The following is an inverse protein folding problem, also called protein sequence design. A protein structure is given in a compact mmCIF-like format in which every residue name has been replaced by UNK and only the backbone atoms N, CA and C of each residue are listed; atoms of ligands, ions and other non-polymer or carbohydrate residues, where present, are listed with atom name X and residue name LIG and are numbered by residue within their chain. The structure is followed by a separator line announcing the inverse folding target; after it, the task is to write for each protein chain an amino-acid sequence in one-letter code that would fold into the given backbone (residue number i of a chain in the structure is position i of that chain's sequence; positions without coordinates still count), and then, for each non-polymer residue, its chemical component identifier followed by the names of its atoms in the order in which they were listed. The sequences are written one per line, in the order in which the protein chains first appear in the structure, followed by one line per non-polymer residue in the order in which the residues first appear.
data_IF_242875458825
#
_entry.id   IF_242875458825
#
_cell.length_a   1.000
_cell.length_b   1.000
_cell.length_c   1.000
_cell.angle_alpha   90.00
_cell.angle_beta   90.00
_cell.angle_gamma   90.00
#
_symmetry.space_group_name_H-M   'P 1'
#
loop_
_entity.id
_entity.type
_entity.pdbx_description
1 polymer ?
#
# COMPACT_ATOMS: atom_id res chain seq x y z
N UNK A 1 7.97 -11.99 32.12
CA UNK A 1 9.23 -12.58 31.57
C UNK A 1 8.68 -12.74 30.10
N UNK A 2 8.64 -12.14 29.10
CA UNK A 2 9.79 -11.01 28.31
C UNK A 2 10.25 -12.21 27.48
N UNK A 3 9.94 -11.94 26.18
CA UNK A 3 11.31 -12.32 25.31
C UNK A 3 10.72 -11.73 24.00
N UNK A 4 11.24 -10.68 23.66
CA UNK A 4 10.98 -9.62 22.73
C UNK A 4 11.32 -10.22 21.19
N UNK A 5 10.78 -10.27 20.31
CA UNK A 5 11.48 -11.59 19.29
C UNK A 5 11.55 -9.78 18.43
N UNK A 6 12.68 -9.66 18.04
CA UNK A 6 13.42 -8.66 17.64
C UNK A 6 14.22 -9.41 16.33
N UNK A 7 13.22 -9.54 15.22
CA UNK A 7 13.40 -9.46 13.76
C UNK A 7 14.62 -8.42 12.75
N UNK A 8 15.63 -8.89 13.14
CA UNK A 8 16.96 -8.05 12.52
C UNK A 8 16.55 -8.06 10.79
N UNK A 9 16.31 -6.98 10.05
CA UNK A 9 16.51 -7.45 8.83
C UNK A 9 17.67 -7.35 8.59
N UNK A 10 18.28 -8.76 8.06
CA UNK A 10 19.31 -9.20 7.52
C UNK A 10 19.16 -9.08 5.76
N UNK A 11 19.47 -7.77 5.02
CA UNK A 11 19.38 -7.15 3.80
C UNK A 11 20.87 -7.19 3.11
N UNK A 12 21.45 -8.41 2.39
CA UNK A 12 21.94 -8.42 1.19
C UNK A 12 21.66 -9.69 0.57
N UNK A 13 21.16 -9.36 -0.85
CA UNK A 13 21.88 -8.37 -1.81
C UNK A 13 22.83 -9.04 -3.06
N UNK A 14 22.14 -9.67 -4.25
CA UNK A 14 23.30 -9.53 -5.42
C UNK A 14 22.52 -10.59 -5.89
N UNK A 15 21.38 -10.33 -7.26
CA UNK A 15 21.53 -10.50 -8.45
C UNK A 15 22.04 -9.67 -9.54
N UNK A 16 23.18 -9.69 -10.13
CA UNK A 16 23.47 -8.80 -11.02
C UNK A 16 22.27 -8.38 -12.40
N UNK A 17 21.89 -6.92 -12.43
CA UNK A 17 21.14 -6.65 -13.89
C UNK A 17 22.44 -5.23 -14.07
N UNK A 18 23.30 -5.89 -15.35
CA UNK A 18 23.86 -4.61 -15.66
C UNK A 18 22.89 -3.82 -16.99
N UNK A 19 22.91 -2.43 -16.19
CA UNK A 19 21.93 -1.62 -16.97
C UNK A 19 22.81 -0.31 -17.75
N UNK A 20 22.84 -0.21 -18.90
CA UNK A 20 23.70 0.91 -19.66
C UNK A 20 23.81 2.51 -19.05
N UNK A 21 24.35 2.97 -19.33
CA UNK A 21 24.81 4.48 -18.68
C UNK A 21 24.05 5.30 -19.97
N UNK A 22 22.86 6.28 -19.72
CA UNK A 22 22.46 6.85 -20.56
C UNK A 22 22.71 8.49 -19.67
N UNK A 23 23.43 9.27 -19.88
CA UNK A 23 23.39 10.55 -19.90
C UNK A 23 22.68 11.57 -20.38
N UNK A 24 21.59 11.75 -19.75
CA UNK A 24 20.91 13.05 -20.59
C UNK A 24 20.22 14.23 -19.38
N UNK A 25 21.05 15.87 -19.62
CA UNK A 25 19.85 16.87 -19.10
C UNK A 25 19.92 17.72 -20.30
N UNK A 26 18.99 18.26 -20.16
CA UNK A 26 19.02 20.11 -20.06
C UNK A 26 17.51 20.74 -19.29
N UNK A 27 18.50 21.32 -18.44
CA UNK A 27 18.51 23.16 -18.93
C UNK A 27 16.73 23.60 -18.45
N UNK A 28 16.59 24.74 -17.26
CA UNK A 28 15.79 25.91 -17.52
C UNK A 28 15.53 26.75 -15.68
N UNK A 29 16.33 27.25 -15.89
CA UNK A 29 16.44 29.20 -16.32
C UNK A 29 15.72 30.08 -14.91
N UNK A 30 16.28 30.89 -14.84
CA UNK A 30 16.27 31.71 -14.05
C UNK A 30 15.21 32.58 -13.06
N UNK A 31 14.86 32.48 -12.04
CA UNK A 31 14.15 33.71 -10.97
C UNK A 31 14.20 34.58 -11.21
N UNK A 32 12.44 35.51 -11.32
CA UNK A 32 12.57 36.91 -11.28
C UNK A 32 12.82 37.83 -10.12
N UNK A 33 14.15 38.47 -9.61
CA UNK A 33 13.38 39.35 -8.25
C UNK A 33 12.16 40.15 -8.15
N UNK A 34 12.00 39.83 -6.46
CA UNK A 34 10.68 40.67 -6.05
C UNK A 34 11.44 41.93 -5.33
N UNK A 35 10.86 43.29 -6.67
CA UNK A 35 11.31 44.49 -5.90
C UNK A 35 9.96 44.76 -5.11
N UNK A 36 10.41 45.04 -3.64
CA UNK A 36 9.33 46.12 -2.35
C UNK A 36 9.02 47.20 -3.21
N UNK A 37 7.24 47.32 -3.42
CA UNK A 37 7.03 48.45 -3.44
C UNK A 37 6.29 48.99 -2.07
N UNK A 38 6.29 49.56 -1.18
CA UNK A 38 6.16 49.82 -0.07
C UNK A 38 4.87 51.07 -0.62
N UNK A 39 3.47 50.88 -0.37
CA UNK A 39 2.81 52.17 -0.21
C UNK A 39 2.04 51.87 1.30
N UNK A 40 1.88 53.45 1.57
CA UNK A 40 1.22 53.25 2.65
C UNK A 40 -0.22 53.35 2.94
N UNK A 41 -0.78 52.76 3.82
CA UNK A 41 -2.14 52.49 4.08
C UNK A 41 -2.81 54.10 4.50
N UNK A 42 -3.78 54.26 3.84
CA UNK A 42 -4.91 55.55 4.01
C UNK A 42 -5.85 54.61 4.70
N UNK A 43 -6.23 55.01 6.04
CA UNK A 43 -7.58 54.41 6.59
C UNK A 43 -8.82 54.82 5.55
N UNK A 44 -9.24 54.24 4.97
CA UNK A 44 -10.55 53.99 5.12
C UNK A 44 -11.93 53.29 5.26
N UNK A 45 -12.77 54.01 5.82
CA UNK A 45 -13.92 52.96 6.91
C UNK A 45 -15.16 52.53 5.38
N UNK A 46 -14.83 51.53 4.43
CA UNK A 46 -15.78 51.39 3.64
C UNK A 46 -15.82 50.16 3.83
N UNK A 47 -17.57 50.04 3.85
CA UNK A 47 -18.74 48.84 3.85
C UNK A 47 -18.16 48.33 2.45
N UNK A 48 -18.36 46.40 3.42
CA UNK A 48 -17.60 45.55 2.04
C UNK A 48 -18.74 45.55 1.09
N UNK A 49 -18.51 45.55 -0.29
CA UNK A 49 -19.05 45.66 -1.16
C UNK A 49 -19.61 44.19 -1.57
N UNK A 50 -20.77 43.99 -1.43
CA UNK A 50 -21.35 42.23 -1.42
C UNK A 50 -21.06 41.97 -3.01
N UNK A 51 -20.39 42.81 -4.04
CA UNK A 51 -19.75 41.89 -4.98
C UNK A 51 -18.43 41.09 -4.62
N UNK A 52 -17.57 41.68 -3.31
CA UNK A 52 -16.34 41.24 -3.20
C UNK A 52 -16.93 39.83 -1.99
N UNK A 53 -17.89 40.06 -1.31
CA UNK A 53 -18.60 38.71 -0.57
C UNK A 53 -19.13 37.53 -1.34
N UNK A 54 -19.70 38.12 -2.59
CA UNK A 54 -20.45 36.93 -3.56
C UNK A 54 -19.07 36.15 -4.31
N UNK A 55 -18.17 36.77 -4.58
CA UNK A 55 -16.38 36.41 -5.29
C UNK A 55 -16.16 35.58 -4.47
N UNK A 56 -15.81 36.00 -3.07
CA UNK A 56 -15.18 35.12 -2.20
C UNK A 56 -15.87 33.75 -1.84
N UNK A 57 -17.35 33.91 -1.54
CA UNK A 57 -18.31 33.10 -1.74
C UNK A 57 -18.05 32.20 -2.99
N UNK A 58 -17.86 32.75 -4.33
CA UNK A 58 -17.83 31.63 -5.29
C UNK A 58 -16.53 30.98 -5.34
N UNK A 59 -15.26 31.41 -4.71
CA UNK A 59 -14.04 30.92 -4.90
C UNK A 59 -13.72 30.07 -3.68
N UNK A 60 -14.25 30.30 -2.54
CA UNK A 60 -14.57 29.57 -1.52
C UNK A 60 -15.14 27.75 -1.40
N UNK A 61 -16.82 28.45 -2.85
CA UNK A 61 -17.30 27.04 -3.14
C UNK A 61 -16.90 26.15 -3.90
N UNK A 62 -15.47 27.31 -4.53
CA UNK A 62 -14.98 26.47 -6.03
C UNK A 62 -14.32 25.38 -5.57
N UNK A 63 -13.41 26.01 -4.57
CA UNK A 63 -12.25 25.20 -3.32
C UNK A 63 -12.41 24.04 -2.76
N UNK A 64 -14.06 24.05 -1.95
CA UNK A 64 -14.41 23.47 -1.61
C UNK A 64 -14.92 21.60 -2.01
N UNK A 65 -15.96 22.30 -3.07
CA UNK A 65 -16.21 21.13 -4.10
C UNK A 65 -15.01 19.54 -3.95
N UNK A 66 -13.61 19.81 -5.03
CA UNK A 66 -12.99 19.10 -4.93
C UNK A 66 -12.18 18.64 -3.71
N UNK A 67 -12.50 19.26 -2.88
CA UNK A 67 -11.87 18.77 -1.18
C UNK A 67 -13.05 17.56 -0.87
N UNK A 68 -13.88 17.79 -1.00
CA UNK A 68 -15.69 17.29 -0.85
C UNK A 68 -15.15 15.94 -1.46
N UNK A 69 -15.10 16.05 -2.70
CA UNK A 69 -14.96 14.81 -3.48
C UNK A 69 -13.75 13.91 -3.29
N UNK A 70 -12.39 14.33 -3.26
CA UNK A 70 -11.12 13.88 -2.61
C UNK A 70 -11.69 13.06 -1.32
N UNK A 71 -12.50 13.92 -0.24
CA UNK A 71 -12.76 13.32 1.02
C UNK A 71 -13.67 12.01 0.31
N UNK A 72 -14.51 12.08 -0.22
CA UNK A 72 -15.76 10.80 -0.66
C UNK A 72 -14.95 10.21 -1.02
N UNK A 73 -13.99 10.20 -2.16
CA UNK A 73 -13.10 9.26 -2.50
C UNK A 73 -12.22 8.40 -1.47
N UNK A 74 -11.73 8.96 -0.80
CA UNK A 74 -10.92 8.43 0.44
C UNK A 74 -11.95 7.27 0.99
N UNK A 75 -13.21 7.92 1.78
CA UNK A 75 -14.17 6.68 2.34
C UNK A 75 -14.40 5.59 1.20
N UNK A 76 -15.00 5.61 -0.02
CA UNK A 76 -15.07 4.97 -1.14
C UNK A 76 -13.90 3.71 -1.45
N UNK A 77 -12.86 4.52 -1.74
CA UNK A 77 -11.63 3.36 -1.75
C UNK A 77 -10.96 2.97 -0.89
N UNK A 78 -11.01 3.40 0.44
CA UNK A 78 -10.60 2.52 1.34
C UNK A 78 -11.14 2.15 2.54
N UNK A 79 -12.38 2.70 2.70
CA UNK A 79 -13.30 2.06 3.40
C UNK A 79 -14.33 1.40 3.02
N UNK A 80 -14.59 1.56 1.85
CA UNK A 80 -15.76 1.06 1.30
C UNK A 80 -17.25 1.66 1.08
N UNK A 81 -17.70 2.64 1.86
CA UNK A 81 -19.12 3.54 2.05
C UNK A 81 -18.73 5.10 2.19
N UNK A 82 -20.02 5.56 1.81
CA UNK A 82 -20.00 6.90 1.86
C UNK A 82 -19.87 7.68 3.51
N UNK A 83 -18.89 8.87 3.29
CA UNK A 83 -19.04 9.56 4.60
C UNK A 83 -19.96 10.46 4.49
N UNK A 84 -20.43 10.66 6.12
CA UNK A 84 -21.26 11.60 6.26
C UNK A 84 -20.95 13.14 5.91
N UNK A 85 -21.66 14.14 6.41
CA UNK A 85 -21.73 15.43 6.22
C UNK A 85 -20.45 16.13 7.21
N UNK A 86 -20.84 15.77 8.51
CA UNK A 86 -19.87 16.01 9.46
C UNK A 86 -17.93 15.32 8.85
N UNK A 87 -18.14 14.06 8.50
CA UNK A 87 -17.48 13.44 8.20
C UNK A 87 -16.33 14.56 6.85
N UNK A 88 -17.20 15.01 5.95
CA UNK A 88 -16.46 15.43 4.91
C UNK A 88 -16.44 16.94 5.15
N UNK A 89 -16.90 17.71 6.65
CA UNK A 89 -16.86 18.99 7.01
C UNK A 89 -15.15 18.71 7.58
N UNK A 90 -14.93 17.97 9.08
CA UNK A 90 -14.04 17.37 9.52
C UNK A 90 -12.42 17.29 8.86
N UNK A 91 -12.65 16.45 7.40
CA UNK A 91 -11.91 16.35 6.74
C UNK A 91 -11.17 17.90 6.06
N UNK A 92 -12.23 18.35 5.68
CA UNK A 92 -12.27 19.17 4.58
C UNK A 92 -11.56 20.79 4.98
N UNK A 93 -11.87 20.75 6.36
CA UNK A 93 -11.27 22.00 7.50
C UNK A 93 -9.92 21.73 7.65
N UNK A 94 -9.42 20.66 7.84
CA UNK A 94 -8.03 20.44 7.54
C UNK A 94 -7.35 20.69 6.62
N UNK A 95 -7.73 20.08 5.17
CA UNK A 95 -6.89 20.53 3.76
C UNK A 95 -7.21 22.17 3.52
N UNK A 96 -8.40 22.92 4.49
CA UNK A 96 -8.66 24.16 4.11
C UNK A 96 -7.00 25.29 5.45
N UNK A 97 -7.00 24.19 6.26
CA UNK A 97 -6.13 24.58 6.94
C UNK A 97 -4.52 24.15 6.80
N UNK A 98 -4.15 23.92 5.40
CA UNK A 98 -3.17 23.29 4.72
C UNK A 98 -2.27 21.97 5.03
N UNK A 99 -3.54 21.82 5.60
CA UNK A 99 -2.70 20.20 6.06
C UNK A 99 -2.65 19.03 4.73
N UNK A 100 -1.40 18.74 4.33
CA UNK A 100 -1.07 17.93 2.62
C UNK A 100 -2.28 17.09 3.02
N UNK A 101 -2.90 16.47 1.49
CA UNK A 101 -3.77 15.19 1.52
C UNK A 101 -2.42 14.10 1.66
N UNK A 102 -1.52 14.33 1.89
CA UNK A 102 -0.63 12.81 2.02
C UNK A 102 -1.15 12.46 3.47
N UNK A 103 -1.15 13.50 4.80
CA UNK A 103 -1.79 13.30 5.87
C UNK A 103 -3.04 13.01 5.90
N UNK A 104 -3.80 13.46 5.44
CA UNK A 104 -4.77 13.11 5.40
C UNK A 104 -5.64 11.65 5.02
N UNK A 105 -4.96 10.76 3.69
CA UNK A 105 -4.61 9.57 3.34
C UNK A 105 -4.22 8.57 3.98
N UNK A 106 -3.42 8.95 5.04
CA UNK A 106 -2.27 7.95 6.14
C UNK A 106 -3.37 8.10 6.87
N UNK A 107 -3.78 9.29 7.14
CA UNK A 107 -4.80 8.86 8.22
C UNK A 107 -6.43 7.86 7.96
N UNK A 108 -6.62 7.57 6.58
CA UNK A 108 -7.71 6.63 6.08
C UNK A 108 -6.76 5.30 6.47
N UNK A 109 -5.48 5.10 5.96
CA UNK A 109 -4.75 3.73 5.70
C UNK A 109 -4.36 3.07 6.78
N UNK A 110 -4.57 3.81 8.50
CA UNK A 110 -3.99 3.84 9.39
C UNK A 110 -5.12 4.04 10.06
N UNK A 111 -6.45 4.03 9.81
CA UNK A 111 -7.31 3.66 10.93
C UNK A 111 -8.13 2.21 10.96
N UNK A 112 -8.65 1.85 11.82
CA UNK A 112 -8.79 0.25 12.49
C UNK A 112 -9.75 0.00 12.03
N UNK A 113 -10.56 0.89 10.75
CA UNK A 113 -11.93 0.58 10.26
C UNK A 113 -11.13 0.40 9.00
N UNK A 114 -9.84 0.93 8.21
CA UNK A 114 -9.39 0.06 7.33
C UNK A 114 -8.35 -1.32 7.50
N UNK A 115 -7.67 -1.66 8.66
CA UNK A 115 -7.12 -2.17 9.44
C UNK A 115 -7.94 -3.02 9.60
N UNK A 116 -9.32 -3.23 9.92
CA UNK A 116 -10.03 -4.14 9.71
C UNK A 116 -10.21 -4.74 8.53
N UNK A 117 -10.77 -4.04 7.91
CA UNK A 117 -11.24 -4.17 5.94
C UNK A 117 -10.13 -5.39 5.44
N UNK A 118 -8.66 -4.52 5.62
CA UNK A 118 -7.33 -5.07 5.00
C UNK A 118 -7.18 -6.57 5.89
N UNK A 119 -7.76 -6.87 7.00
CA UNK A 119 -7.46 -8.04 7.74
C UNK A 119 -8.68 -8.80 7.13
N UNK A 120 -9.66 -8.90 7.13
CA UNK A 120 -10.48 -9.42 6.34
C UNK A 120 -10.50 -10.26 5.08
N UNK A 121 -9.71 -9.15 4.00
CA UNK A 121 -9.44 -8.84 2.73
C UNK A 121 -8.22 -10.04 2.51
N UNK A 122 -7.50 -9.94 3.41
CA UNK A 122 -6.07 -10.97 3.50
C UNK A 122 -6.50 -12.39 4.08
N UNK A 123 -7.29 -12.69 4.89
CA UNK A 123 -8.12 -14.04 5.29
C UNK A 123 -8.74 -14.62 4.55
N UNK A 124 -9.76 -13.81 3.46
CA UNK A 124 -10.48 -14.58 2.14
C UNK A 124 -9.26 -14.32 0.79
N UNK A 125 -8.38 -13.74 0.91
CA UNK A 125 -7.64 -13.54 -0.34
C UNK A 125 -6.79 -14.74 0.11
N UNK A 126 -6.34 -15.39 1.01
CA UNK A 126 -5.05 -16.10 1.29
C UNK A 126 -5.98 -17.51 2.03
N UNK A 127 -6.81 -17.52 2.83
CA UNK A 127 -7.41 -18.47 3.11
C UNK A 127 -8.66 -18.98 2.48
N UNK A 128 -9.15 -18.11 1.93
CA UNK A 128 -10.49 -18.28 1.34
C UNK A 128 -11.46 -18.36 2.54
N UNK A 129 -11.84 -17.78 3.50
CA UNK A 129 -12.50 -18.27 4.72
C UNK A 129 -12.59 -16.59 5.34
N UNK A 130 -13.32 -16.30 6.16
CA UNK A 130 -13.83 -15.22 7.05
C UNK A 130 -12.57 -15.02 8.41
N UNK A 131 -12.02 -14.30 8.70
CA UNK A 131 -11.25 -14.06 9.92
C UNK A 131 -12.63 -14.06 10.96
N UNK A 132 -11.96 -14.97 11.76
CA UNK A 132 -12.83 -15.09 13.07
C UNK A 132 -12.54 -13.84 13.95
N UNK A 133 -13.44 -13.08 14.50
CA UNK A 133 -13.74 -11.89 15.33
C UNK A 133 -12.46 -11.83 16.51
N UNK A 134 -11.91 -13.10 17.14
CA UNK A 134 -11.02 -12.81 17.81
C UNK A 134 -9.87 -12.51 17.30
N UNK A 135 -9.95 -13.69 15.87
CA UNK A 135 -8.29 -13.35 15.41
C UNK A 135 -8.15 -11.80 15.10
N UNK A 136 -9.32 -11.12 14.34
CA UNK A 136 -8.82 -9.69 13.36
C UNK A 136 -8.91 -8.62 14.89
N UNK A 137 -9.33 -9.27 16.04
CA UNK A 137 -8.94 -7.98 17.43
C UNK A 137 -7.39 -8.89 17.72
N UNK A 138 -7.59 -9.67 17.44
CA UNK A 138 -5.71 -9.93 18.10
C UNK A 138 -4.73 -9.10 16.73
N UNK A 139 -5.40 -9.46 15.60
CA UNK A 139 -3.98 -8.75 14.60
C UNK A 139 -4.27 -7.05 14.74
N UNK A 140 -5.60 -6.29 15.33
CA UNK A 140 -5.58 -5.14 15.25
C UNK A 140 -4.93 -4.89 16.63
N UNK A 141 -4.57 -5.42 17.67
CA UNK A 141 -4.26 -5.24 18.86
C UNK A 141 -2.48 -5.61 18.68
N UNK A 142 -2.20 -6.47 17.49
CA UNK A 142 -0.70 -6.30 17.17
C UNK A 142 -0.06 -5.14 16.65
N UNK A 143 -1.04 -4.59 15.54
CA UNK A 143 -0.89 -3.38 14.62
C UNK A 143 -0.87 -2.16 15.95
N UNK A 144 -1.73 -2.01 16.73
CA UNK A 144 -1.25 -1.13 17.97
C UNK A 144 -0.09 -0.76 18.46
N UNK A 145 0.05 -2.38 18.72
CA UNK A 145 1.85 -2.03 19.21
C UNK A 145 2.75 -1.93 17.92
N UNK A 146 2.49 -1.95 16.39
CA UNK A 146 3.37 -1.77 15.73
C UNK A 146 4.33 -3.20 15.65
N UNK A 147 3.76 -4.31 16.11
CA UNK A 147 4.30 -5.65 15.84
C UNK A 147 4.02 -6.08 14.49
N UNK A 148 2.93 -5.45 13.83
CA UNK A 148 2.54 -5.67 12.79
C UNK A 148 1.78 -4.54 11.67
N UNK A 149 2.44 -4.63 10.20
CA UNK A 149 1.78 -3.42 9.78
C UNK A 149 0.82 -4.41 8.30
N UNK A 150 -0.02 -3.54 8.00
CA UNK A 150 -0.71 -4.23 7.25
C UNK A 150 -0.59 -4.77 6.05
N UNK A 151 0.82 -4.39 5.34
CA UNK A 151 1.54 -4.94 4.58
C UNK A 151 2.55 -6.76 4.99
N UNK A 152 2.10 -6.99 6.01
CA UNK A 152 2.91 -8.29 7.02
C UNK A 152 1.49 -9.45 7.12
N UNK A 153 0.30 -8.82 7.18
CA UNK A 153 -0.56 -10.01 7.56
C UNK A 153 -0.96 -10.77 6.47
N UNK A 154 -1.01 -10.45 4.98
CA UNK A 154 -1.16 -11.48 4.11
C UNK A 154 0.13 -12.67 4.49
N UNK A 155 1.29 -11.94 4.33
CA UNK A 155 2.65 -12.56 4.42
C UNK A 155 2.30 -13.72 5.69
N UNK A 156 2.17 -13.47 6.87
CA UNK A 156 2.37 -14.08 8.21
C UNK A 156 0.85 -15.31 7.95
N UNK A 157 0.15 -14.90 7.02
CA UNK A 157 -1.11 -15.96 7.16
C UNK A 157 -0.61 -17.02 5.57
N UNK A 158 0.36 -16.33 5.00
CA UNK A 158 0.74 -17.71 3.84
C UNK A 158 1.65 -18.29 4.89
N UNK A 159 2.33 -17.87 5.75
CA UNK A 159 3.75 -18.51 6.40
C UNK A 159 2.75 -19.83 7.55
N UNK A 160 1.39 -19.45 7.74
CA UNK A 160 0.59 -19.88 8.83
C UNK A 160 0.48 -21.64 8.33
N UNK A 161 0.56 -22.41 9.27
CA UNK A 161 0.09 -23.47 9.64
C UNK A 161 -1.18 -23.97 8.61
N UNK A 162 -2.19 -22.87 8.91
CA UNK A 162 -3.29 -23.02 8.11
C UNK A 162 -3.48 -23.25 6.67
N UNK A 163 -2.55 -22.01 6.37
CA UNK A 163 -2.14 -21.98 4.72
C UNK A 163 -1.59 -23.32 4.23
N UNK A 164 -0.91 -23.84 4.97
CA UNK A 164 -0.27 -25.52 4.95
C UNK A 164 -0.82 -26.46 4.74
N UNK A 165 -2.10 -26.81 5.56
CA UNK A 165 -3.06 -27.66 5.75
C UNK A 165 -3.59 -27.18 4.59
N UNK A 166 -4.20 -26.34 4.29
CA UNK A 166 -5.25 -25.70 3.08
C UNK A 166 -4.54 -26.06 1.73
N UNK A 167 -3.29 -26.13 1.39
CA UNK A 167 -2.65 -26.10 -0.28
C UNK A 167 -3.04 -27.73 0.34
N UNK A 168 -2.27 -28.27 0.89
CA UNK A 168 -2.48 -29.61 0.86
C UNK A 168 -3.99 -30.67 0.40
N UNK A 169 -5.09 -29.44 0.94
CA UNK A 169 -6.30 -30.14 0.96
C UNK A 169 -6.83 -29.72 -0.38
N UNK A 170 -6.33 -28.66 -0.91
CA UNK A 170 -6.67 -28.12 -2.61
C UNK A 170 -6.46 -29.34 -3.91
N UNK A 171 -5.47 -30.40 -3.08
CA UNK A 171 -4.78 -31.63 -3.78
C UNK A 171 -5.00 -33.15 -3.57
N UNK A 172 -6.23 -32.70 -2.17
CA UNK A 172 -6.52 -34.22 -1.89
C UNK A 172 -5.43 -34.93 -1.42
N UNK A 173 -4.08 -34.02 -1.12
CA UNK A 173 -2.94 -34.67 -0.71
C UNK A 173 -2.43 -34.43 1.01
N UNK A 174 -1.27 -35.29 1.29
CA UNK A 174 -0.95 -34.91 3.05
C UNK A 174 0.02 -33.85 2.33
N UNK A 175 0.19 -32.49 3.64
CA UNK A 175 1.03 -31.52 3.46
C UNK A 175 2.13 -31.57 3.23
N UNK A 176 3.04 -30.91 2.30
CA UNK A 176 4.19 -30.84 2.10
C UNK A 176 4.49 -29.32 0.88
N UNK A 177 5.90 -29.21 1.41
CA UNK A 177 6.38 -28.32 0.46
C UNK A 177 5.91 -27.93 -0.63
N UNK A 178 5.98 -28.81 -1.90
CA UNK A 178 5.67 -28.58 -3.00
C UNK A 178 4.32 -28.24 -3.04
N UNK A 179 2.80 -28.97 -2.75
CA UNK A 179 1.88 -28.47 -2.15
C UNK A 179 1.10 -26.85 -2.07
N UNK A 180 2.58 -26.35 -1.21
CA UNK A 180 2.40 -25.11 -0.55
C UNK A 180 3.01 -24.03 -1.63
N UNK A 181 4.08 -24.93 -2.20
CA UNK A 181 4.66 -23.69 -3.23
C UNK A 181 3.64 -23.47 -4.57
N UNK A 182 3.07 -24.76 -5.30
CA UNK A 182 2.21 -24.55 -6.18
C UNK A 182 0.85 -23.92 -5.64
N UNK A 183 0.43 -23.89 -4.21
CA UNK A 183 -0.30 -22.90 -4.17
C UNK A 183 -0.17 -21.07 -3.69
N UNK A 184 0.95 -21.01 -3.30
CA UNK A 184 1.59 -19.57 -3.31
C UNK A 184 1.77 -19.12 -4.76
N UNK A 185 1.76 -20.00 -5.60
CA UNK A 185 2.17 -20.05 -7.18
C UNK A 185 0.88 -19.25 -7.74
N UNK A 186 -0.10 -20.01 -7.13
CA UNK A 186 -1.67 -19.75 -7.58
C UNK A 186 -2.38 -18.62 -6.80
N UNK A 187 -2.16 -18.28 -5.49
CA UNK A 187 -1.99 -17.34 -4.77
C UNK A 187 -1.59 -15.88 -5.05
N UNK A 188 -0.07 -16.18 -4.83
CA UNK A 188 0.45 -14.78 -5.19
C UNK A 188 0.55 -14.49 -6.75
N UNK A 189 0.79 -15.44 -7.63
CA UNK A 189 1.29 -14.95 -9.13
C UNK A 189 0.62 -15.35 -9.55
N UNK A 190 -0.96 -15.82 -10.14
CA UNK A 190 -2.26 -16.22 -10.24
C UNK A 190 -1.84 -17.20 -11.60
N UNK A 191 -0.60 -18.08 -11.09
CA UNK A 191 -0.14 -19.01 -12.21
C UNK A 191 -0.12 -20.24 -11.75
N UNK A 192 0.11 -21.28 -12.74
CA UNK A 192 1.17 -22.37 -11.62
C UNK A 192 2.28 -22.09 -11.96
N UNK A 193 3.14 -23.10 -11.04
CA UNK A 193 4.90 -23.10 -11.16
C UNK A 193 5.37 -23.51 -13.23
N UNK A 194 6.14 -23.26 -13.49
CA UNK A 194 5.79 -23.77 -15.03
C UNK A 194 7.40 -24.24 -15.21
N UNK A 195 7.76 -25.65 -15.88
CA UNK A 195 8.56 -26.13 -16.29
C UNK A 195 9.59 -26.54 -14.82
N UNK A 196 10.75 -26.09 -14.78
CA UNK A 196 11.49 -26.25 -13.25
C UNK A 196 11.36 -25.41 -12.36
N UNK A 197 10.88 -24.40 -12.24
CA UNK A 197 10.61 -23.57 -11.04
C UNK A 197 10.38 -24.23 -10.06
N UNK A 198 9.17 -25.30 -9.94
CA UNK A 198 9.18 -25.70 -8.29
C UNK A 198 9.72 -26.63 -7.89
N UNK A 199 10.75 -27.05 -8.64
CA UNK A 199 12.09 -28.25 -8.38
C UNK A 199 13.41 -27.26 -8.06
N UNK A 200 13.64 -26.17 -8.72
CA UNK A 200 14.62 -25.68 -8.54
C UNK A 200 14.26 -24.40 -6.98
N UNK A 201 12.99 -24.18 -6.93
CA UNK A 201 12.59 -23.52 -5.13
C UNK A 201 13.12 -24.48 -4.22
N UNK A 202 12.22 -25.66 -4.42
CA UNK A 202 12.40 -26.87 -3.17
C UNK A 202 14.00 -27.50 -3.05
N UNK A 203 14.91 -27.12 -4.16
CA UNK A 203 16.28 -27.54 -4.24
C UNK A 203 16.87 -26.72 -3.42
N UNK A 204 16.74 -25.14 -4.29
CA UNK A 204 17.35 -23.98 -3.59
C UNK A 204 16.86 -23.56 -1.81
N UNK A 205 15.33 -23.98 -1.33
CA UNK A 205 14.92 -24.15 0.08
C UNK A 205 15.84 -24.66 1.27
N UNK A 206 15.86 -25.96 1.08
CA UNK A 206 16.67 -26.98 0.97
C UNK A 206 18.01 -26.53 1.44
N UNK A 207 18.72 -26.28 -0.04
CA UNK A 207 20.49 -25.14 0.02
C UNK A 207 20.07 -24.40 1.25
N UNK A 208 19.42 -23.64 1.10
CA UNK A 208 19.50 -22.05 2.08
C UNK A 208 19.55 -22.72 3.45
N UNK A 209 18.57 -23.87 3.88
CA UNK A 209 18.38 -24.22 5.59
C UNK A 209 19.73 -25.27 5.51
N UNK A 210 20.40 -25.41 4.73
CA UNK A 210 22.18 -26.49 4.88
C UNK A 210 22.81 -25.25 5.31
N UNK A 211 22.94 -24.05 4.46
CA UNK A 211 23.68 -23.20 4.75
C UNK A 211 24.05 -21.80 5.99
N UNK A 212 23.01 -21.72 6.73
CA UNK A 212 22.73 -21.50 7.87
C UNK A 212 23.23 -21.78 9.20
N UNK A 213 23.83 -23.34 9.18
CA UNK A 213 24.53 -24.09 10.03
C UNK A 213 23.81 -24.02 11.51
N UNK A 214 22.24 -24.17 11.66
CA UNK A 214 22.01 -24.42 12.89
C UNK A 214 20.44 -25.91 12.66
N UNK A 215 20.62 -26.65 13.31
CA UNK A 215 19.31 -27.45 13.74
C UNK A 215 18.59 -26.39 14.39
N UNK A 216 17.61 -25.91 13.59
CA UNK A 216 16.22 -25.05 14.93
C UNK A 216 15.25 -26.27 14.88
N UNK A 217 15.21 -26.19 16.35
CA UNK A 217 14.26 -27.01 16.65
C UNK A 217 13.19 -27.37 16.46
N UNK A 218 12.83 -26.73 15.91
CA UNK A 218 11.58 -26.22 14.87
C UNK A 218 11.51 -26.95 12.85
N UNK A 219 11.82 -28.31 13.21
CA UNK A 219 12.27 -28.74 11.57
C UNK A 219 11.29 -28.64 11.11
N UNK A 220 9.82 -27.72 11.12
CA UNK A 220 9.18 -27.76 10.16
C UNK A 220 8.71 -25.79 9.81
N UNK A 221 10.04 -25.76 8.53
CA UNK A 221 9.92 -25.39 7.27
C UNK A 221 10.33 -24.21 6.60
N UNK A 222 10.57 -24.82 5.09
CA UNK A 222 10.79 -23.60 3.92
C UNK A 222 10.16 -22.97 3.37
N UNK A 223 8.70 -23.12 4.11
CA UNK A 223 7.40 -21.79 4.30
C UNK A 223 8.07 -20.69 3.89
N UNK A 224 8.49 -20.21 5.60
CA UNK A 224 8.60 -18.51 5.64
C UNK A 224 9.57 -18.03 4.09
N UNK A 225 10.85 -19.17 4.45
CA UNK A 225 11.95 -18.51 3.08
C UNK A 225 10.79 -18.51 1.50
N UNK A 226 10.69 -19.44 1.11
CA UNK A 226 9.45 -19.79 0.20
C UNK A 226 8.43 -18.87 0.07
N UNK A 227 7.52 -18.26 1.03
CA UNK A 227 6.84 -17.15 0.57
C UNK A 227 7.51 -15.95 0.50
N UNK A 228 9.06 -15.74 1.27
CA UNK A 228 9.54 -14.50 0.94
C UNK A 228 10.18 -14.18 -0.67
N UNK A 229 10.25 -15.38 -1.29
CA UNK A 229 11.52 -15.52 -2.47
C UNK A 229 9.87 -15.41 -3.49
N UNK A 230 8.42 -16.20 -3.31
CA UNK A 230 7.64 -15.61 -3.90
C UNK A 230 7.22 -14.53 -3.97
N UNK A 231 6.36 -14.06 -3.19
CA UNK A 231 5.80 -12.50 -2.45
C UNK A 231 6.59 -12.14 -2.85
N UNK A 232 8.07 -11.56 -2.52
CA UNK A 232 8.94 -10.66 -2.70
C UNK A 232 9.60 -10.23 -4.00
N UNK A 233 8.99 -11.12 -5.29
CA UNK A 233 9.45 -11.41 -6.35
C UNK A 233 8.93 -9.92 -7.18
N UNK A 234 9.44 -9.68 -8.22
CA UNK A 234 9.24 -8.71 -9.10
C UNK A 234 7.57 -9.05 -9.55
N UNK A 235 7.60 -10.49 -9.80
CA UNK A 235 6.30 -10.72 -10.73
C UNK A 235 5.18 -10.56 -9.42
N UNK A 236 5.26 -10.76 -8.40
CA UNK A 236 4.07 -10.36 -7.43
C UNK A 236 3.89 -8.86 -7.23
N UNK A 237 4.98 -8.36 -6.93
CA UNK A 237 4.97 -6.66 -6.62
C UNK A 237 4.84 -6.03 -7.84
N UNK A 238 4.75 -6.42 -9.03
CA UNK A 238 3.79 -6.00 -10.71
C UNK A 238 2.36 -6.28 -10.23
N UNK A 239 1.94 -7.13 -10.07
CA UNK A 239 0.99 -7.64 -9.68
C UNK A 239 -0.05 -6.48 -8.28
N UNK A 240 0.83 -6.83 -7.49
CA UNK A 240 0.52 -5.35 -6.62
C UNK A 240 -0.07 -4.29 -6.86
N UNK A 241 0.83 -3.66 -7.46
CA UNK A 241 1.14 -2.10 -7.88
C UNK A 241 -0.02 -1.91 -9.47
N UNK A 242 -0.49 -2.77 -10.26
CA UNK A 242 -1.28 -3.06 -10.93
C UNK A 242 -2.47 -3.17 -10.68
N UNK A 243 -2.66 -3.79 -9.47
CA UNK A 243 -4.21 -3.81 -8.95
C UNK A 243 -4.54 -2.07 -7.61
N UNK A 244 -3.17 -1.64 -7.47
CA UNK A 244 -3.28 -0.23 -7.12
C UNK A 244 -3.85 0.47 -7.95
N UNK A 245 -3.21 0.39 -8.92
CA UNK A 245 -3.62 1.43 -9.95
C UNK A 245 -4.43 1.36 -10.59
N UNK A 246 -5.26 0.15 -10.46
CA UNK A 246 -6.40 -0.35 -11.28
C UNK A 246 -7.61 0.29 -9.59
N UNK A 247 -7.51 0.52 -8.29
CA UNK A 247 -8.34 0.65 -7.61
C UNK A 247 -8.27 2.08 -7.29
N UNK A 248 -7.27 2.86 -7.29
CA UNK A 248 -6.94 4.27 -7.19
C UNK A 248 -7.14 5.07 -8.38
N UNK A 249 -7.03 4.87 -9.13
CA UNK A 249 -6.55 5.59 -10.77
C UNK A 249 -7.55 5.03 -11.57
N UNK A 250 -7.58 3.68 -11.42
CA UNK A 250 -9.37 3.44 -12.82
C UNK A 250 -8.27 3.53 -13.87
N UNK A 251 -6.94 2.74 -14.12
CA UNK A 251 -6.16 2.82 -15.36
C UNK A 251 -5.06 1.70 -15.50
N UNK A 252 -4.46 1.26 -16.30
CA UNK A 252 -3.38 0.24 -16.58
C UNK A 252 -2.46 1.35 -16.00
N UNK A 253 -1.32 0.51 -15.72
CA UNK A 253 0.28 1.09 -15.50
C UNK A 253 1.00 1.13 -17.09
N UNK A 254 1.57 2.20 -17.57
CA UNK A 254 2.76 1.94 -18.58
C UNK A 254 4.05 1.22 -17.92
N UNK A 255 4.65 0.61 -19.07
CA UNK A 255 5.90 -0.64 -18.15
C UNK A 255 6.49 0.28 -17.39
N UNK A 256 7.07 1.51 -17.66
CA UNK A 256 7.87 2.75 -16.56
C UNK A 256 7.15 2.83 -15.64
N UNK A 257 5.97 3.10 -15.59
CA UNK A 257 5.22 3.61 -13.95
C UNK A 257 5.30 2.13 -13.43
N UNK A 258 4.85 1.00 -13.70
CA UNK A 258 4.67 -0.67 -13.21
C UNK A 258 5.93 -1.03 -12.92
N UNK A 259 7.59 -0.46 -13.56
CA UNK A 259 8.71 -0.94 -13.37
C UNK A 259 9.11 0.45 -11.79
N UNK A 260 8.77 1.67 -11.73
CA UNK A 260 9.03 1.75 -10.93
C UNK A 260 8.72 1.83 -9.71
N UNK A 261 7.31 1.63 -9.83
CA UNK A 261 6.32 1.62 -8.31
C UNK A 261 6.65 -0.36 -8.07
N UNK A 262 7.11 -1.10 -8.67
CA UNK A 262 7.22 -2.73 -8.21
C UNK A 262 8.37 -2.42 -7.63
N UNK A 263 9.58 -1.50 -8.04
CA UNK A 263 10.41 -1.25 -6.83
C UNK A 263 10.41 -0.66 -5.72
N UNK A 264 9.52 0.49 -5.71
CA UNK A 264 9.01 0.73 -4.43
C UNK A 264 8.20 0.11 -3.38
N UNK A 265 7.59 -1.00 -4.00
CA UNK A 265 6.76 -1.83 -3.56
C UNK A 265 7.91 -2.79 -2.52
N UNK A 266 8.95 -3.63 -3.66
CA UNK A 266 9.92 -4.07 -2.93
C UNK A 266 10.66 -3.72 -1.90
N UNK A 267 10.80 -2.72 -2.12
CA UNK A 267 12.18 -1.42 -1.00
C UNK A 267 11.16 -1.17 0.04
N UNK A 268 9.80 -0.76 -0.24
CA UNK A 268 9.24 -0.21 0.60
C UNK A 268 8.07 -0.71 1.51
N UNK A 269 7.42 -1.24 0.83
CA UNK A 269 6.01 -2.09 0.93
C UNK A 269 4.89 -1.54 0.62
N UNK A 270 4.05 -2.46 -0.15
CA UNK A 270 2.71 -1.48 -0.56
C UNK A 270 1.58 -0.64 0.06
N UNK A 271 2.44 -0.54 1.02
CA UNK A 271 1.20 0.75 2.03
C UNK A 271 1.82 1.81 1.76
N UNK A 272 3.14 1.94 1.17
CA UNK A 272 4.19 3.04 0.94
C UNK A 272 3.57 3.28 -0.66
N UNK A 273 3.11 2.42 -1.45
CA UNK A 273 2.80 2.96 -2.65
C UNK A 273 1.55 3.20 -2.75
N UNK A 274 0.56 2.61 -2.21
CA UNK A 274 -0.92 3.15 -1.53
C UNK A 274 -0.73 4.40 -1.12
N UNK A 275 0.17 4.85 -0.20
CA UNK A 275 0.62 6.11 0.20
C UNK A 275 0.71 7.05 -1.05
N UNK A 276 1.52 7.01 -1.86
CA UNK A 276 2.11 7.58 -3.15
C UNK A 276 1.05 7.95 -4.09
N UNK A 277 0.11 6.90 -4.34
CA UNK A 277 -0.97 7.21 -5.11
C UNK A 277 -2.14 8.01 -5.05
N UNK A 278 -2.29 8.10 -3.19
CA UNK A 278 -3.63 8.31 -2.93
C UNK A 278 -3.51 10.06 -2.66
N UNK A 279 -2.06 10.19 -2.49
CA UNK A 279 -1.29 11.57 -2.32
C UNK A 279 -1.16 12.31 -3.23
N UNK A 280 -1.43 11.65 -4.92
CA UNK A 280 -1.01 12.40 -5.53
C UNK A 280 -2.18 13.50 -6.18
N UNK A 281 -1.35 14.15 -7.06
CA UNK A 281 -2.37 14.95 -8.04
C UNK A 281 -3.72 14.47 -8.94
N UNK A 282 -3.01 13.13 -9.54
CA UNK A 282 -3.42 12.25 -10.20
C UNK A 282 -4.81 11.64 -9.53
N UNK A 283 -4.84 11.33 -8.41
CA UNK A 283 -6.04 10.44 -7.35
C UNK A 283 -6.81 11.70 -7.18
N UNK A 284 -6.21 13.49 -6.80
CA UNK A 284 -7.10 14.19 -6.70
C UNK A 284 -7.91 14.60 -7.15
N UNK A 285 -7.43 14.53 -8.63
CA UNK A 285 -8.24 14.91 -9.80
C UNK A 285 -9.20 14.35 -10.37
N UNK A 286 -8.59 12.82 -10.68
CA UNK A 286 -9.62 11.72 -10.37
C UNK A 286 -10.62 11.74 -9.75
N UNK A 287 -10.63 11.87 -7.60
CA UNK A 287 -11.63 12.03 -6.90
C UNK A 287 -12.92 13.47 -7.79
N UNK A 288 -12.39 14.35 -7.97
CA UNK A 288 -13.01 15.33 -8.42
C UNK A 288 -13.66 14.88 -9.75
N UNK A 289 -13.42 14.36 -10.41
CA UNK A 289 -14.08 13.72 -11.75
C UNK A 289 -15.37 12.79 -11.32
N UNK A 290 -15.20 12.05 -10.12
CA UNK A 290 -15.59 11.04 -9.83
C UNK A 290 -17.09 11.21 -8.98
N UNK A 291 -16.87 12.66 -8.04
CA UNK A 291 -17.78 13.12 -6.97
C UNK A 291 -17.64 14.60 -7.17
N UNK A 292 -17.41 15.79 -7.84
CA UNK A 292 -17.91 17.06 -8.15
C UNK A 292 -19.19 16.96 -8.38
#
# INVERSE_FOLDING_TARGET
MSTGMHIARIVAGAVLATALTATIAPSAQAAPEVRVVSTRAASESASVPQSQAKQAAGVSRASAAPRAAFITALYADFLSRQPSADDVAFWSAKLAAGAPRSIIADGFANSDEYRTIRIEQAYQTVLGRDGEPAGIANWLEAMHRGAVTNDDIEKALFESDEFYLRAAARYGMNPNDGSFLDTLYATILGREAMGGEGGFWLTASYAQMMSQNWMHPDLNSTRPWLTDQIYGSTEAARRRVTTIYDRFLARFPDESGLQLWAAADLSRGDSAVRAGFTASDEYYQRASARFA
#
